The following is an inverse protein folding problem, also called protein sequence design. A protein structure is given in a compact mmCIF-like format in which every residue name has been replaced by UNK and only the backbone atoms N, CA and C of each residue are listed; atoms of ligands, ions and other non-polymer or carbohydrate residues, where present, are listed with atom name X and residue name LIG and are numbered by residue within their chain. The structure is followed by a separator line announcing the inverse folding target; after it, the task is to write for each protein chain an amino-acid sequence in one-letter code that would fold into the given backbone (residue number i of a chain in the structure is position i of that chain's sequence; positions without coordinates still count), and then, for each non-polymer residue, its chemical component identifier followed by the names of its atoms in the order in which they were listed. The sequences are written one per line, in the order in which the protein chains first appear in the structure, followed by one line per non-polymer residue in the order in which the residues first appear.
data_IF_098206799370
#
_entry.id   IF_098206799370
#
_cell.length_a   1.000
_cell.length_b   1.000
_cell.length_c   1.000
_cell.angle_alpha   90.00
_cell.angle_beta   90.00
_cell.angle_gamma   90.00
#
_symmetry.space_group_name_H-M   'P 1'
#
loop_
_entity.id
_entity.type
_entity.pdbx_description
1 polymer ?
#
# COMPACT_ATOMS: atom_id res chain seq x y z
N UNK A 1 10.04 10.87 2.58
CA UNK A 1 8.95 11.57 3.28
C UNK A 1 8.48 10.25 3.59
N UNK A 2 7.43 10.41 5.10
CA UNK A 2 6.75 9.39 5.77
C UNK A 2 5.19 9.79 6.20
N UNK A 3 4.49 8.64 6.39
CA UNK A 3 3.42 8.53 6.68
C UNK A 3 3.26 7.62 7.84
N UNK A 4 2.03 7.73 8.70
CA UNK A 4 1.58 6.68 9.96
C UNK A 4 0.58 6.34 9.38
N UNK A 5 0.34 5.16 9.34
CA UNK A 5 -1.17 4.17 9.23
C UNK A 5 -1.47 3.49 10.60
N UNK A 6 -2.44 3.88 10.96
CA UNK A 6 -2.95 3.21 12.32
C UNK A 6 -4.30 2.03 12.20
N UNK A 7 -4.27 1.22 12.53
CA UNK A 7 -5.09 -0.02 12.37
C UNK A 7 -5.24 -1.14 13.50
N UNK A 8 -5.97 -1.67 13.80
CA UNK A 8 -6.67 -2.84 14.86
C UNK A 8 -6.12 -4.03 14.29
N UNK A 9 -5.52 -4.75 15.31
CA UNK A 9 -5.21 -6.43 15.31
C UNK A 9 -5.62 -6.92 16.53
N UNK A 10 -6.72 -7.67 16.21
CA UNK A 10 -7.20 -8.47 17.29
C UNK A 10 -6.66 -9.66 17.97
N UNK A 11 -5.80 -10.16 17.06
CA UNK A 11 -5.07 -11.24 16.97
C UNK A 11 -3.80 -11.60 17.88
N UNK A 12 -3.68 -10.02 18.31
CA UNK A 12 -1.97 -9.88 18.74
C UNK A 12 -1.78 -9.33 20.20
N UNK A 13 -1.99 -10.33 20.82
CA UNK A 13 -1.94 -10.32 22.56
C UNK A 13 -1.22 -9.70 23.14
N UNK A 14 -0.93 -7.69 22.89
CA UNK A 14 -0.34 -6.73 23.47
C UNK A 14 -1.76 -5.66 24.09
N UNK A 15 -1.68 -5.94 25.14
CA UNK A 15 -2.62 -5.48 26.45
C UNK A 15 -2.67 -4.35 26.42
N UNK A 16 -2.23 -3.11 25.40
CA UNK A 16 -2.88 -1.71 25.85
C UNK A 16 -3.69 -1.37 24.11
N UNK A 17 -4.90 -1.64 24.01
CA UNK A 17 -6.06 -0.82 22.84
C UNK A 17 -5.54 -2.00 21.81
N UNK A 18 -5.45 -2.90 21.30
CA UNK A 18 -5.24 -3.60 20.06
C UNK A 18 -4.94 -2.56 19.10
N UNK A 19 -4.34 -1.90 19.19
CA UNK A 19 -4.36 -0.55 17.96
C UNK A 19 -2.88 -0.66 17.64
N UNK A 20 -2.66 -0.62 16.45
CA UNK A 20 -1.12 -0.61 15.94
C UNK A 20 -1.07 0.00 15.15
N UNK A 21 0.27 1.36 15.14
CA UNK A 21 0.95 1.98 14.25
C UNK A 21 2.36 1.02 13.06
N UNK A 22 1.70 1.32 12.09
CA UNK A 22 3.02 1.15 11.08
C UNK A 22 3.61 2.72 10.48
N UNK A 23 4.76 2.84 10.29
CA UNK A 23 5.43 3.88 9.74
C UNK A 23 5.46 3.55 7.56
N UNK A 24 5.17 4.30 7.24
CA UNK A 24 5.18 4.57 6.05
C UNK A 24 6.35 4.92 5.32
N UNK A 25 7.25 5.01 4.48
CA UNK A 25 8.31 5.07 3.75
C UNK A 25 7.99 5.46 2.09
N UNK A 26 8.34 6.63 1.71
CA UNK A 26 8.76 6.85 0.14
C UNK A 26 9.94 7.19 0.26
N UNK A 27 11.43 6.82 0.02
CA UNK A 27 12.75 7.21 -0.05
C UNK A 27 13.60 6.70 -1.22
N UNK A 28 13.19 7.94 -2.26
CA UNK A 28 13.97 7.68 -3.41
C UNK A 28 15.77 7.17 -3.22
N UNK A 29 16.34 7.90 -2.55
CA UNK A 29 17.97 7.40 -1.70
C UNK A 29 18.00 7.37 -0.50
N UNK A 30 17.48 5.78 -0.24
CA UNK A 30 17.93 5.30 0.77
C UNK A 30 19.54 4.93 1.31
N UNK A 31 20.22 5.30 2.58
CA UNK A 31 21.68 5.16 2.84
C UNK A 31 22.51 5.28 1.41
N UNK A 32 22.29 6.56 0.59
CA UNK A 32 22.95 6.00 -0.82
C UNK A 32 23.03 5.12 -1.47
N UNK A 33 21.62 3.89 -1.66
CA UNK A 33 21.67 2.76 -2.25
C UNK A 33 20.50 3.06 -3.05
N UNK A 34 19.70 2.09 -3.69
CA UNK A 34 18.10 1.77 -4.01
C UNK A 34 17.49 2.42 -3.62
N UNK A 35 16.37 3.38 -4.58
CA UNK A 35 15.01 3.82 -3.57
C UNK A 35 14.37 2.30 -3.07
N UNK A 36 13.90 3.03 -1.85
CA UNK A 36 13.07 1.98 -0.86
C UNK A 36 11.64 2.81 -0.85
N UNK A 37 10.64 1.80 -1.12
CA UNK A 37 9.24 2.32 -1.24
C UNK A 37 8.47 0.88 -0.66
N UNK A 38 8.09 1.54 0.00
CA UNK A 38 6.93 0.47 0.76
C UNK A 38 5.62 0.45 0.28
N UNK A 39 5.54 -1.11 0.46
CA UNK A 39 4.10 -1.73 0.10
C UNK A 39 2.72 -1.69 0.62
N UNK A 40 2.17 -1.55 0.23
CA UNK A 40 0.64 -1.15 1.49
C UNK A 40 -0.13 -2.03 0.60
N UNK A 41 -1.55 -2.04 1.83
CA UNK A 41 -2.62 -2.46 1.44
C UNK A 41 -3.73 -1.39 1.63
N UNK A 42 -4.54 -1.37 0.27
CA UNK A 42 -5.87 -0.31 0.41
C UNK A 42 -6.61 -0.31 -0.23
N UNK A 43 -7.74 -0.02 0.51
CA UNK A 43 -8.98 -0.63 0.82
C UNK A 43 -9.64 0.19 -0.34
N UNK A 44 -10.31 0.23 -1.59
CA UNK A 44 -10.83 0.64 -2.71
C UNK A 44 -11.64 -0.42 -3.29
N UNK A 45 -13.31 -0.55 -2.41
CA UNK A 45 -14.06 -0.82 -2.77
C UNK A 45 -14.33 -2.30 -3.89
N UNK A 46 -13.36 -3.09 -3.43
CA UNK A 46 -13.40 -4.69 -4.18
C UNK A 46 -13.05 -4.61 -5.90
N UNK A 47 -11.85 -4.42 -6.16
CA UNK A 47 -11.79 -5.00 -7.37
C UNK A 47 -11.46 -6.22 -7.87
N UNK A 48 -11.87 -7.22 -9.02
CA UNK A 48 -12.05 -8.38 -8.82
C UNK A 48 -10.99 -9.03 -8.94
N UNK A 49 -8.99 -8.30 -8.58
CA UNK A 49 -8.17 -9.18 -8.63
C UNK A 49 -7.62 -8.46 -7.33
N UNK A 50 -8.24 -8.66 -6.43
CA UNK A 50 -7.73 -7.99 -4.47
C UNK A 50 -7.60 -9.10 -3.86
N UNK A 51 -6.61 -8.83 -2.99
CA UNK A 51 -6.57 -10.01 -2.24
C UNK A 51 -7.57 -9.73 -1.00
N UNK A 52 -8.49 -10.91 -0.71
CA UNK A 52 -9.98 -10.43 0.59
C UNK A 52 -10.21 -9.23 0.73
N UNK A 53 -10.59 -8.53 -0.87
CA UNK A 53 -11.01 -7.23 -0.74
C UNK A 53 -10.15 -5.91 -0.61
N UNK A 54 -8.72 -6.27 -0.46
CA UNK A 54 -7.66 -4.94 -0.30
C UNK A 54 -6.84 -5.53 -1.39
N UNK A 55 -6.52 -4.15 -2.27
CA UNK A 55 -5.60 -4.52 -3.41
C UNK A 55 -3.88 -3.56 -2.89
N UNK A 56 -3.15 -4.68 -3.09
CA UNK A 56 -1.66 -4.10 -2.94
C UNK A 56 -1.40 -3.44 -4.31
N UNK A 57 -0.63 -2.21 -2.87
CA UNK A 57 0.10 -1.10 -4.10
C UNK A 57 1.75 -0.88 -3.15
N UNK A 58 2.59 -0.11 -3.97
CA UNK A 58 3.30 0.19 -3.62
C UNK A 58 3.62 1.92 -3.42
N UNK A 59 3.90 2.53 -2.40
CA UNK A 59 3.85 4.02 -2.28
C UNK A 59 5.22 4.42 -3.01
N UNK A 60 5.53 5.29 -4.01
CA UNK A 60 6.63 5.68 -4.63
C UNK A 60 6.64 7.49 -4.27
N UNK A 61 5.57 8.07 -3.73
CA UNK A 61 5.58 9.59 -3.24
C UNK A 61 4.86 9.64 -2.31
N UNK A 62 4.90 10.48 -1.46
CA UNK A 62 4.14 11.13 -0.03
C UNK A 62 3.77 12.80 -0.68
N UNK A 63 2.73 13.19 -0.83
CA UNK A 63 2.86 14.67 -1.02
C UNK A 63 1.45 15.26 -0.05
N UNK A 64 1.20 16.47 -0.28
CA UNK A 64 -0.31 17.05 0.51
C UNK A 64 -0.71 18.30 -1.03
N UNK A 65 -1.72 18.52 -1.40
CA UNK A 65 -2.33 19.55 -1.60
C UNK A 65 -3.64 20.09 -1.60
N UNK A 66 -3.34 21.47 -1.78
CA UNK A 66 -4.57 22.60 -1.19
C UNK A 66 -5.55 22.08 -2.34
N UNK A 67 -6.78 22.21 -2.21
CA UNK A 67 -7.94 21.86 -3.03
C UNK A 67 -9.01 22.81 -1.99
N UNK A 68 -9.88 23.79 -2.66
CA UNK A 68 -11.10 24.30 -2.15
C UNK A 68 -10.82 24.80 -0.50
N UNK A 69 -9.98 25.31 -0.25
CA UNK A 69 -9.18 25.43 1.21
C UNK A 69 -8.97 23.92 2.41
N UNK A 70 -9.10 23.54 1.21
CA UNK A 70 -8.68 22.08 2.41
C UNK A 70 -7.17 21.43 1.59
N UNK A 71 -6.55 20.65 2.75
CA UNK A 71 -5.19 20.11 2.47
C UNK A 71 -6.03 18.48 2.41
N UNK A 72 -5.22 18.31 1.50
CA UNK A 72 -5.49 16.27 0.73
C UNK A 72 -3.95 16.34 1.05
N UNK A 73 -3.67 15.08 2.46
CA UNK A 73 -2.81 14.26 2.27
C UNK A 73 -3.03 12.71 1.23
N UNK A 74 -1.80 12.78 0.15
CA UNK A 74 -2.52 11.61 -0.94
C UNK A 74 -0.90 10.67 -0.67
N UNK A 75 -0.87 9.98 -1.78
CA UNK A 75 0.15 8.56 -2.19
C UNK A 75 0.00 8.80 -3.63
N UNK A 76 1.35 8.97 -4.64
CA UNK A 76 1.25 8.12 -5.70
C UNK A 76 1.80 6.75 -5.48
N UNK A 77 1.00 6.54 -6.00
CA UNK A 77 0.81 4.64 -5.98
C UNK A 77 1.53 3.66 -6.99
N UNK A 78 2.07 2.99 -7.44
CA UNK A 78 1.99 1.94 -8.36
C UNK A 78 1.14 0.19 -7.92
N UNK A 79 0.11 -0.07 -8.55
CA UNK A 79 -0.27 -0.69 -8.44
C UNK A 79 0.40 -2.56 -8.62
N UNK A 80 0.16 -3.37 -7.62
CA UNK A 80 0.53 -5.29 -7.83
C UNK A 80 -1.27 -5.39 -8.56
N UNK A 81 -1.00 -6.55 -9.09
CA UNK A 81 -2.22 -7.62 -9.62
C UNK A 81 -2.06 -9.05 -8.86
N UNK A 82 -2.84 -9.90 -7.89
CA UNK A 82 -2.78 -10.97 -8.20
C UNK A 82 -2.47 -12.00 -9.09
N UNK A 83 -1.81 -12.88 -8.74
CA UNK A 83 -1.53 -14.27 -9.82
C UNK A 83 -2.12 -14.93 -9.48
N UNK A 84 -2.95 -15.79 -10.09
CA UNK A 84 -3.90 -16.91 -9.72
C UNK A 84 -5.53 -16.19 -8.44
N UNK A 85 -6.19 -16.90 -8.00
CA UNK A 85 -7.38 -16.90 -7.23
C UNK A 85 -7.20 -17.19 -5.54
N UNK A 86 -5.87 -17.78 -5.53
CA UNK A 86 -5.50 -18.70 -4.28
C UNK A 86 -4.20 -17.99 -4.16
N UNK A 87 -3.79 -18.40 -2.54
CA UNK A 87 -2.14 -18.15 -2.20
C UNK A 87 -1.72 -19.36 -2.69
N UNK A 88 -0.48 -19.26 -3.03
CA UNK A 88 0.97 -20.68 -3.42
C UNK A 88 0.68 -21.38 -2.34
N UNK A 89 0.58 -22.77 -2.92
CA UNK A 89 0.35 -23.73 -2.59
C UNK A 89 1.82 -23.95 -1.19
N UNK A 90 2.82 -23.55 -1.57
CA UNK A 90 4.30 -24.08 -1.12
C UNK A 90 4.44 -23.14 -0.12
N UNK A 91 3.68 -21.72 -0.15
CA UNK A 91 4.40 -20.32 0.79
C UNK A 91 3.25 -20.28 1.76
N UNK A 92 2.01 -20.49 0.80
CA UNK A 92 0.92 -20.26 1.84
C UNK A 92 0.48 -18.06 1.45
N UNK A 93 1.22 -18.14 0.71
CA UNK A 93 1.16 -16.38 0.43
C UNK A 93 0.71 -16.41 -0.80
N UNK A 94 0.20 -14.82 -0.95
CA UNK A 94 -0.36 -13.95 -2.27
C UNK A 94 0.41 -14.10 -3.12
N UNK A 95 0.65 -14.05 -4.10
CA UNK A 95 1.74 -13.75 -5.34
C UNK A 95 1.13 -12.54 -6.35
N UNK A 96 1.65 -12.11 -6.11
CA UNK A 96 1.75 -10.71 -7.00
C UNK A 96 2.42 -10.04 -7.52
N UNK A 97 2.34 -9.25 -9.22
CA UNK A 97 3.30 -8.60 -9.84
C UNK A 97 3.07 -6.84 -9.88
N UNK A 98 3.80 -6.47 -10.52
CA UNK A 98 3.55 -4.99 -10.70
C UNK A 98 2.59 -4.82 -11.90
N UNK A 99 1.48 -4.30 -11.98
CA UNK A 99 0.23 -3.69 -12.85
C UNK A 99 1.26 -3.36 -13.82
N UNK A 100 0.74 -3.39 -15.37
CA UNK A 100 1.07 -2.12 -16.19
C UNK A 100 0.09 -2.25 -16.98
N UNK A 101 -0.34 -0.56 -17.82
CA UNK A 101 -1.51 -0.75 -18.71
C UNK A 101 -0.73 -1.12 -19.83
N UNK A 102 -1.98 -1.14 -20.68
CA UNK A 102 -1.94 -1.85 -22.48
C UNK A 102 -0.69 -1.19 -22.87
N UNK A 103 -0.09 0.03 -22.71
CA UNK A 103 0.68 0.44 -23.44
C UNK A 103 2.64 0.28 -22.80
N UNK A 104 2.16 -0.63 -21.72
CA UNK A 104 3.61 -1.33 -20.84
C UNK A 104 3.96 -0.05 -19.60
N UNK A 105 2.97 1.08 -19.96
CA UNK A 105 3.34 1.87 -18.47
C UNK A 105 2.74 1.54 -17.22
N UNK A 106 3.72 1.77 -16.41
CA UNK A 106 2.56 1.20 -14.82
C UNK A 106 1.38 2.13 -14.46
N UNK A 107 0.79 0.80 -13.66
CA UNK A 107 -0.50 1.60 -14.06
C UNK A 107 0.09 1.74 -12.59
N UNK A 108 -0.34 3.36 -12.64
CA UNK A 108 -0.06 4.66 -11.30
C UNK A 108 -1.66 5.27 -10.84
N UNK A 109 -1.73 5.79 -9.95
CA UNK A 109 -2.78 6.49 -9.42
C UNK A 109 -2.25 7.31 -7.99
N UNK A 110 -3.44 8.37 -7.71
CA UNK A 110 -2.91 9.30 -6.20
C UNK A 110 -4.20 8.64 -5.70
N UNK A 111 -3.61 8.21 -4.32
CA UNK A 111 -4.48 7.86 -3.31
C UNK A 111 -5.01 8.63 -2.57
N UNK A 112 -5.73 9.08 -1.40
CA UNK A 112 -6.00 9.52 -0.05
C UNK A 112 -5.14 8.51 0.66
N UNK A 113 -4.45 9.27 1.88
CA UNK A 113 -3.71 8.51 3.13
C UNK A 113 -4.97 7.71 3.78
N UNK A 114 -5.79 8.20 3.78
CA UNK A 114 -6.61 7.32 4.69
C UNK A 114 -7.77 5.62 3.98
N UNK A 115 -7.41 6.12 2.48
CA UNK A 115 -7.50 4.56 2.26
C UNK A 115 -6.64 3.72 2.52
N UNK A 116 -5.43 4.07 2.88
CA UNK A 116 -4.32 2.81 3.25
C UNK A 116 -5.05 2.69 4.29
N UNK A 117 -4.98 0.88 4.45
CA UNK A 117 -5.25 -0.04 5.55
C UNK A 117 -3.54 -0.26 6.71
N UNK A 118 -2.95 -0.84 5.82
CA UNK A 118 -1.88 -1.19 6.37
C UNK A 118 -0.29 -1.31 6.01
N UNK A 119 0.84 -0.72 5.96
CA UNK A 119 2.00 -1.37 5.35
C UNK A 119 2.11 -2.77 5.04
N UNK A 120 2.97 -3.57 4.19
CA UNK A 120 3.24 -4.85 4.09
C UNK A 120 4.47 -5.04 3.04
N UNK A 121 4.94 -6.22 3.64
CA UNK A 121 6.45 -6.75 2.83
C UNK A 121 5.89 -7.93 1.84
N UNK A 122 6.86 -7.67 0.80
CA UNK A 122 6.80 -8.79 -0.21
C UNK A 122 8.03 -9.39 0.34
#
# INVERSE_FOLDING_TARGET
NSAIATFFMPSDPSRIRDMHCKHIQATPLWQCGPAHYDTILVDMDGSADSINGMDVTQVLCLFSFLFLNKMFPCALVHWYKCIGSQPDSTTGLWMVHLSFEYDRLHKLSIIHLNSIFRAVHL
#
